data_IF_290507302869
#
_entry.id   IF_290507302869
#
_cell.length_a   1.000
_cell.length_b   1.000
_cell.length_c   1.000
_cell.angle_alpha   90.00
_cell.angle_beta   90.00
_cell.angle_gamma   90.00
#
_symmetry.space_group_name_H-M   'P 1'
#
loop_
_entity.id
_entity.type
_entity.pdbx_description
1 polymer ?
#
# COMPACT_ATOMS: atom_id res chain seq x y z
N UNK A 1 7.12 -21.32 -15.20
CA UNK A 1 8.18 -20.01 -15.55
C UNK A 1 9.52 -19.53 -14.87
N UNK A 2 10.45 -19.34 -15.51
CA UNK A 2 11.26 -19.45 -14.52
C UNK A 2 11.71 -17.62 -13.51
N UNK A 3 12.53 -17.91 -13.09
CA UNK A 3 12.82 -16.35 -12.66
C UNK A 3 13.61 -15.52 -13.58
N UNK A 4 14.21 -15.34 -14.46
CA UNK A 4 14.41 -14.79 -15.67
C UNK A 4 13.20 -14.76 -16.47
N UNK A 5 12.42 -15.45 -16.91
CA UNK A 5 11.13 -15.17 -17.39
C UNK A 5 10.42 -14.24 -16.64
N UNK A 6 10.09 -14.32 -15.96
CA UNK A 6 9.39 -13.80 -14.92
C UNK A 6 10.14 -12.14 -14.72
N UNK A 7 11.51 -12.12 -14.44
CA UNK A 7 11.73 -10.65 -14.45
C UNK A 7 11.86 -9.76 -15.78
N UNK A 8 11.88 -11.02 -16.81
CA UNK A 8 11.71 -9.97 -18.22
C UNK A 8 10.22 -9.56 -18.35
N UNK A 9 9.69 -10.54 -17.75
CA UNK A 9 7.85 -9.69 -17.90
C UNK A 9 7.42 -8.45 -16.87
N UNK A 10 8.22 -8.59 -15.23
CA UNK A 10 8.07 -7.90 -14.84
C UNK A 10 8.59 -6.45 -15.55
N UNK A 11 10.06 -6.39 -15.99
CA UNK A 11 11.00 -5.32 -16.28
C UNK A 11 10.24 -4.48 -17.65
N UNK A 12 9.70 -5.37 -18.29
CA UNK A 12 9.05 -5.06 -19.92
C UNK A 12 7.66 -4.77 -19.55
N UNK A 13 7.26 -3.83 -19.99
CA UNK A 13 5.76 -3.79 -20.03
C UNK A 13 5.46 -4.27 -21.45
N UNK A 14 4.60 -4.63 -22.26
CA UNK A 14 3.91 -4.43 -23.09
C UNK A 14 3.17 -3.41 -23.39
N UNK A 15 3.68 -2.29 -24.69
CA UNK A 15 3.59 -1.21 -25.29
C UNK A 15 1.79 -1.09 -24.91
N UNK A 16 1.61 0.16 -25.07
CA UNK A 16 0.21 0.48 -25.32
C UNK A 16 0.21 0.57 -26.69
N UNK A 17 -0.81 0.00 -27.47
CA UNK A 17 -0.74 -0.03 -28.76
C UNK A 17 -1.58 1.17 -29.33
N UNK A 18 -2.22 1.59 -28.89
CA UNK A 18 -3.26 2.58 -29.32
C UNK A 18 -2.37 4.08 -29.22
N UNK A 19 -3.12 4.96 -29.73
CA UNK A 19 -2.39 6.43 -29.93
C UNK A 19 -2.21 6.76 -28.83
N UNK A 20 -1.57 7.16 -28.31
CA UNK A 20 -1.49 8.52 -27.09
C UNK A 20 -1.08 9.80 -27.23
N UNK A 21 -0.89 11.10 -26.18
CA UNK A 21 -0.41 12.24 -26.07
C UNK A 21 0.44 12.35 -25.05
N UNK A 22 1.16 13.28 -25.17
CA UNK A 22 2.17 13.34 -23.96
C UNK A 22 1.78 14.65 -23.53
N UNK A 23 1.19 14.98 -22.02
CA UNK A 23 1.68 16.21 -21.63
C UNK A 23 2.82 16.35 -20.58
N UNK A 24 3.72 17.93 -20.89
CA UNK A 24 4.85 17.73 -19.89
C UNK A 24 4.08 19.01 -19.37
N UNK A 25 4.45 18.46 -17.70
CA UNK A 25 4.10 19.84 -16.75
C UNK A 25 5.49 19.87 -15.94
N UNK A 26 5.73 20.96 -15.61
CA UNK A 26 7.08 21.64 -15.36
C UNK A 26 6.49 22.20 -13.95
N UNK A 27 7.29 21.69 -13.05
CA UNK A 27 7.24 22.64 -11.43
C UNK A 27 8.76 23.23 -10.90
N UNK A 28 8.13 24.18 -11.07
CA UNK A 28 9.25 25.48 -10.35
C UNK A 28 9.37 26.12 -9.83
N UNK A 29 10.61 26.72 -8.67
CA UNK A 29 10.01 27.78 -7.72
C UNK A 29 11.18 29.23 -7.56
N UNK A 30 10.69 30.36 -6.85
CA UNK A 30 11.74 31.43 -6.67
C UNK A 30 12.38 30.62 -5.89
N UNK A 31 14.07 31.53 -5.64
CA UNK A 31 15.19 30.92 -4.68
C UNK A 31 14.54 31.76 -3.21
N UNK A 32 13.87 32.73 -3.64
CA UNK A 32 13.34 33.35 -2.24
C UNK A 32 12.10 32.33 -1.68
N UNK A 33 11.98 31.47 -2.40
CA UNK A 33 10.80 31.22 -1.46
C UNK A 33 11.34 29.62 -0.78
N UNK A 34 12.21 29.24 -1.28
CA UNK A 34 12.94 28.00 -0.46
C UNK A 34 13.79 28.79 0.95
N UNK A 35 13.87 30.18 0.97
CA UNK A 35 14.29 30.61 2.34
C UNK A 35 13.35 30.93 3.44
N UNK A 36 11.52 30.83 2.83
CA UNK A 36 10.92 30.75 4.03
C UNK A 36 10.31 29.63 4.57
N UNK A 37 11.40 28.52 4.42
CA UNK A 37 11.02 27.19 5.13
C UNK A 37 10.31 25.91 4.73
N UNK A 38 10.23 24.54 5.25
CA UNK A 38 9.78 23.77 4.68
C UNK A 38 8.04 23.88 5.71
N UNK A 39 7.01 23.87 4.53
CA UNK A 39 7.42 22.82 3.53
C UNK A 39 7.51 24.48 2.35
N UNK A 40 8.35 23.89 1.61
CA UNK A 40 8.71 24.85 0.40
C UNK A 40 7.22 24.74 -0.79
N UNK A 41 6.65 25.69 -1.69
CA UNK A 41 6.00 25.52 -2.51
C UNK A 41 6.57 25.74 -3.92
N UNK A 42 6.00 24.90 -4.50
CA UNK A 42 6.42 24.98 -6.45
C UNK A 42 5.16 25.61 -6.97
N UNK A 43 5.62 26.05 -8.23
CA UNK A 43 4.19 26.11 -9.23
C UNK A 43 4.44 25.69 -10.19
N UNK A 44 3.38 24.99 -10.74
CA UNK A 44 3.23 24.68 -12.14
C UNK A 44 3.72 26.10 -13.17
N UNK A 45 4.86 25.98 -13.60
CA UNK A 45 5.06 27.28 -14.54
C UNK A 45 5.31 27.07 -16.10
N UNK A 46 4.73 26.13 -16.63
CA UNK A 46 4.53 25.71 -17.90
C UNK A 46 4.17 23.84 -18.19
N UNK A 47 3.08 24.15 -18.50
CA UNK A 47 2.13 22.54 -19.13
C UNK A 47 2.22 22.64 -20.64
N UNK A 48 2.57 21.80 -21.44
CA UNK A 48 2.15 21.59 -23.14
C UNK A 48 1.99 19.93 -23.51
N UNK A 49 1.61 19.70 -24.45
CA UNK A 49 1.12 18.83 -25.10
C UNK A 49 1.72 18.55 -26.70
N UNK A 50 2.24 16.77 -26.28
CA UNK A 50 3.23 16.68 -27.65
C UNK A 50 2.35 15.50 -28.38
N UNK A 51 2.78 15.14 -29.73
CA UNK A 51 2.33 14.00 -30.44
C UNK A 51 3.24 12.80 -30.23
N UNK A 52 4.27 12.66 -29.36
CA UNK A 52 5.34 11.99 -29.65
C UNK A 52 6.71 11.98 -27.94
N UNK A 53 6.64 10.98 -27.00
CA UNK A 53 7.69 11.37 -25.80
C UNK A 53 8.85 11.60 -26.75
N UNK A 54 9.63 11.61 -27.87
CA UNK A 54 10.38 12.31 -28.47
C UNK A 54 10.20 13.84 -28.64
N UNK A 55 9.09 14.32 -28.97
CA UNK A 55 8.93 15.56 -29.24
C UNK A 55 9.01 16.39 -28.14
N UNK A 56 8.42 15.65 -26.77
CA UNK A 56 8.40 16.00 -25.44
C UNK A 56 9.38 16.15 -24.89
N UNK A 57 10.39 15.24 -24.96
CA UNK A 57 12.03 15.11 -24.41
C UNK A 57 12.28 16.84 -25.01
N UNK A 58 12.49 16.43 -26.34
CA UNK A 58 13.25 17.80 -26.79
C UNK A 58 13.16 19.10 -26.35
N UNK A 59 11.31 18.91 -26.05
CA UNK A 59 11.40 20.45 -25.30
C UNK A 59 11.64 20.97 -24.12
N UNK A 60 12.41 19.76 -23.56
CA UNK A 60 12.21 20.05 -22.01
C UNK A 60 13.40 21.38 -21.84
N UNK A 61 14.71 21.01 -23.03
CA UNK A 61 15.56 22.38 -22.83
C UNK A 61 15.01 23.65 -23.21
N UNK A 62 13.51 23.71 -24.09
CA UNK A 62 13.31 25.24 -25.04
C UNK A 62 12.59 25.73 -23.27
N UNK A 63 12.11 24.43 -22.68
CA UNK A 63 11.10 24.76 -21.83
C UNK A 63 11.88 25.73 -20.68
N UNK A 64 12.92 25.19 -20.62
CA UNK A 64 14.02 25.60 -19.27
C UNK A 64 14.48 26.80 -19.54
N UNK A 65 14.72 27.36 -20.65
CA UNK A 65 15.04 28.93 -20.97
C UNK A 65 13.82 29.67 -20.51
N UNK A 66 12.92 29.28 -21.06
CA UNK A 66 11.31 30.23 -20.81
C UNK A 66 11.22 30.47 -19.43
N UNK A 67 11.52 29.32 -18.60
CA UNK A 67 11.46 29.07 -17.49
C UNK A 67 12.45 30.48 -16.57
N UNK A 68 13.62 29.64 -16.67
CA UNK A 68 14.48 30.81 -16.49
C UNK A 68 14.13 32.28 -16.90
N UNK A 69 13.66 32.77 -17.94
CA UNK A 69 13.21 34.27 -18.54
C UNK A 69 12.44 34.76 -17.21
N UNK A 70 11.70 33.83 -17.26
CA UNK A 70 10.38 34.56 -15.99
C UNK A 70 11.19 34.51 -14.24
N UNK A 71 12.83 34.15 -14.49
CA UNK A 71 13.52 34.41 -13.18
C UNK A 71 13.17 32.84 -12.21
N UNK A 72 12.85 32.24 -12.51
CA UNK A 72 12.37 30.67 -11.73
C UNK A 72 13.29 30.20 -11.97
N UNK A 73 13.52 29.18 -11.52
CA UNK A 73 14.31 27.88 -11.53
C UNK A 73 13.37 26.54 -11.79
N UNK A 74 13.82 25.79 -12.55
CA UNK A 74 13.26 24.40 -12.99
C UNK A 74 13.63 23.43 -11.69
N UNK A 75 12.42 22.84 -11.05
CA UNK A 75 12.63 21.79 -9.68
C UNK A 75 12.75 20.72 -10.75
N UNK A 76 11.49 20.42 -11.28
CA UNK A 76 11.03 18.68 -12.44
C UNK A 76 10.55 18.78 -13.34
N UNK A 77 10.77 17.97 -14.33
CA UNK A 77 9.28 17.31 -15.27
C UNK A 77 8.79 16.56 -15.08
N UNK A 78 7.32 16.66 -15.62
CA UNK A 78 6.57 15.48 -15.91
C UNK A 78 6.29 15.21 -16.91
N UNK A 79 6.20 13.94 -17.64
CA UNK A 79 5.63 13.45 -18.57
C UNK A 79 4.67 12.50 -18.50
N UNK A 80 4.01 12.85 -18.62
CA UNK A 80 2.59 11.90 -18.54
C UNK A 80 1.71 11.59 -19.80
N UNK A 81 1.93 10.30 -20.29
CA UNK A 81 1.49 9.40 -21.36
C UNK A 81 0.10 9.22 -21.39
N UNK A 82 -0.50 10.08 -22.03
CA UNK A 82 -2.65 10.12 -21.94
C UNK A 82 -3.21 9.17 -22.95
N UNK A 83 -3.62 8.37 -22.85
CA UNK A 83 -4.24 7.15 -23.60
C UNK A 83 -5.74 8.34 -24.51
N UNK A 84 -5.24 7.99 -25.88
CA UNK A 84 -6.65 8.67 -26.40
C UNK A 84 -7.92 7.79 -26.54
N UNK A 85 -8.81 8.21 -26.62
CA UNK A 85 -9.90 7.19 -26.75
C UNK A 85 -10.96 6.65 -25.93
N UNK A 86 -9.78 7.17 -24.32
CA UNK A 86 -10.36 6.78 -22.89
C UNK A 86 -11.04 7.86 -22.56
N UNK A 87 -11.97 7.31 -21.78
CA UNK A 87 -12.88 8.53 -20.44
C UNK A 87 -11.07 9.11 -19.59
N UNK A 88 -10.65 9.89 -19.66
CA UNK A 88 -9.94 10.44 -18.67
C UNK A 88 -9.90 11.25 -17.52
N UNK A 89 -10.97 11.19 -16.81
CA UNK A 89 -11.92 12.12 -15.91
C UNK A 89 -10.97 11.56 -14.62
N UNK A 90 -10.05 10.31 -14.51
CA UNK A 90 -9.93 9.25 -13.36
C UNK A 90 -8.32 9.40 -13.70
N UNK A 91 -7.27 10.54 -13.75
CA UNK A 91 -5.85 10.27 -13.85
C UNK A 91 -5.29 9.10 -14.09
N UNK A 92 -5.98 8.35 -15.12
CA UNK A 92 -5.37 7.36 -15.75
C UNK A 92 -4.46 7.68 -16.76
N UNK A 93 -3.14 7.38 -16.71
CA UNK A 93 -2.15 7.29 -17.55
C UNK A 93 -1.66 6.16 -17.77
N UNK A 94 -0.75 5.94 -19.04
CA UNK A 94 -0.32 4.54 -19.64
C UNK A 94 1.14 4.54 -18.76
N UNK A 95 1.61 6.07 -18.75
CA UNK A 95 3.18 5.67 -17.99
C UNK A 95 2.99 7.50 -17.17
N UNK A 96 4.40 7.40 -16.69
CA UNK A 96 4.78 8.69 -16.15
C UNK A 96 6.22 8.92 -16.42
N UNK A 97 6.88 9.49 -16.51
CA UNK A 97 8.73 9.66 -17.14
C UNK A 97 8.26 11.25 -16.09
N UNK A 98 9.44 11.36 -15.10
CA UNK A 98 10.41 12.49 -14.09
C UNK A 98 11.51 12.78 -14.58
N UNK A 99 11.78 13.87 -14.85
CA UNK A 99 13.52 14.83 -15.53
C UNK A 99 13.91 15.82 -14.57
N UNK A 100 14.67 15.75 -14.22
CA UNK A 100 15.39 16.53 -13.41
C UNK A 100 15.58 18.24 -14.19
N UNK A 101 16.16 19.14 -13.10
CA UNK A 101 16.21 20.65 -14.08
C UNK A 101 16.88 20.22 -15.32
N UNK A 102 18.00 19.50 -15.73
CA UNK A 102 18.32 19.36 -16.29
C UNK A 102 18.54 18.17 -17.76
N UNK A 103 16.58 17.72 -17.55
CA UNK A 103 16.25 17.03 -19.08
C UNK A 103 16.59 15.48 -18.26
N UNK A 104 17.32 15.14 -17.21
CA UNK A 104 18.05 14.02 -17.55
C UNK A 104 16.78 12.63 -17.14
N UNK A 105 16.32 11.85 -17.25
CA UNK A 105 15.21 10.83 -17.07
C UNK A 105 15.71 10.34 -15.00
N UNK A 106 15.11 11.28 -14.44
CA UNK A 106 15.37 10.42 -12.60
C UNK A 106 14.05 9.22 -12.23
N UNK A 107 12.65 9.60 -13.07
CA UNK A 107 12.26 7.89 -12.05
C UNK A 107 11.43 7.82 -13.35
N UNK A 108 10.54 6.54 -13.57
CA UNK A 108 9.24 6.25 -14.16
C UNK A 108 8.31 5.33 -13.51
N UNK A 109 7.12 5.31 -13.65
CA UNK A 109 6.48 4.64 -13.47
C UNK A 109 6.68 2.93 -14.24
N UNK A 110 6.38 2.11 -13.06
CA UNK A 110 6.53 0.98 -13.80
C UNK A 110 4.99 0.12 -14.46
N UNK A 111 4.24 0.47 -13.40
CA UNK A 111 3.05 0.33 -13.61
C UNK A 111 2.15 1.42 -14.19
N UNK A 112 0.79 1.79 -15.31
CA UNK A 112 0.10 2.18 -15.03
C UNK A 112 -0.94 2.87 -14.02
N UNK A 113 -0.36 4.37 -14.01
CA UNK A 113 -1.07 5.08 -13.03
C UNK A 113 -2.90 5.12 -13.27
N UNK A 114 -3.75 4.20 -12.63
CA UNK A 114 -4.91 4.29 -12.29
C UNK A 114 -5.47 3.07 -13.83
N UNK A 115 -6.42 2.32 -13.14
CA UNK A 115 -7.41 1.02 -13.82
C UNK A 115 -7.58 1.47 -15.15
N UNK A 116 -6.76 1.06 -16.36
CA UNK A 116 -7.21 1.39 -17.74
C UNK A 116 -7.56 -0.34 -17.93
N UNK A 117 -8.74 -0.20 -17.59
CA UNK A 117 -9.63 -1.71 -18.00
C UNK A 117 -9.17 -2.71 -19.07
N UNK A 118 -7.25 -3.30 -19.34
CA UNK A 118 -7.26 -3.75 -20.22
C UNK A 118 -5.94 -4.67 -20.00
N UNK A 119 -6.30 -6.18 -19.84
CA UNK A 119 -5.85 -7.35 -19.45
C UNK A 119 -4.36 -7.52 -20.08
N UNK A 120 -4.06 -6.44 -21.18
CA UNK A 120 -2.75 -6.72 -21.53
C UNK A 120 -1.91 -5.56 -20.34
N UNK A 121 -2.21 -4.23 -19.76
CA UNK A 121 -1.64 -3.67 -19.60
C UNK A 121 -1.82 -3.47 -18.19
N UNK A 122 -2.49 -4.60 -17.59
CA UNK A 122 -3.14 -4.71 -15.91
C UNK A 122 -2.30 -5.80 -15.55
N UNK A 123 -1.07 -5.93 -16.04
CA UNK A 123 0.20 -7.13 -15.32
C UNK A 123 1.05 -6.66 -14.60
N UNK A 124 1.06 -7.52 -13.55
CA UNK A 124 2.34 -7.06 -12.23
C UNK A 124 3.77 -6.51 -13.06
N UNK A 125 4.26 -5.26 -12.56
CA UNK A 125 5.35 -4.71 -13.11
C UNK A 125 5.97 -4.21 -12.00
N UNK A 126 6.77 -4.23 -11.71
CA UNK A 126 7.81 -4.49 -10.45
C UNK A 126 9.10 -3.55 -10.95
N UNK A 127 9.95 -2.93 -9.62
CA UNK A 127 11.47 -2.47 -9.71
C UNK A 127 11.94 -3.69 -9.94
N UNK A 128 13.17 -3.41 -10.50
CA UNK A 128 14.38 -3.95 -10.19
C UNK A 128 15.43 -3.86 -8.88
N UNK A 129 16.05 -4.30 -8.04
CA UNK A 129 16.34 -3.23 -6.89
C UNK A 129 17.18 -2.74 -7.35
N UNK A 130 18.43 -2.17 -8.45
CA UNK A 130 19.00 -1.31 -8.82
C UNK A 130 18.30 0.01 -9.15
N UNK A 131 16.98 0.07 -9.50
CA UNK A 131 15.87 0.71 -9.69
C UNK A 131 15.33 1.58 -8.51
N UNK A 132 15.96 0.80 -7.24
CA UNK A 132 15.02 1.19 -5.92
C UNK A 132 16.29 2.54 -5.74
N UNK A 133 15.96 3.88 -5.47
CA UNK A 133 17.12 4.78 -5.77
C UNK A 133 17.44 5.20 -4.24
N UNK A 134 16.56 5.05 -3.26
CA UNK A 134 16.45 5.47 -1.76
C UNK A 134 16.56 4.13 -0.61
N UNK A 135 17.28 4.00 0.73
CA UNK A 135 17.30 3.24 1.55
C UNK A 135 16.48 3.34 2.92
N UNK A 136 16.25 2.85 3.77
CA UNK A 136 15.33 2.83 4.77
C UNK A 136 16.62 3.69 5.65
N UNK A 137 15.82 5.22 5.61
CA UNK A 137 16.97 5.89 6.93
C UNK A 137 17.56 6.73 6.18
N UNK A 138 17.08 6.90 4.70
CA UNK A 138 17.44 8.32 3.73
C UNK A 138 16.61 9.56 3.91
N UNK A 139 17.23 10.46 4.24
CA UNK A 139 16.22 11.97 4.00
C UNK A 139 15.81 11.61 2.37
N UNK A 140 14.89 12.35 2.48
CA UNK A 140 14.75 12.93 0.76
C UNK A 140 13.66 13.88 0.62
N UNK A 141 13.47 14.28 -0.57
CA UNK A 141 11.81 15.35 -0.97
C UNK A 141 10.66 14.45 -1.46
N UNK A 142 9.72 14.86 -0.86
CA UNK A 142 8.39 14.00 -1.50
C UNK A 142 7.76 15.08 -1.88
N UNK A 143 7.67 15.34 -3.06
CA UNK A 143 6.43 16.54 -4.21
C UNK A 143 5.27 16.12 -4.10
N UNK A 144 4.33 16.29 -3.09
CA UNK A 144 2.97 16.75 -2.84
C UNK A 144 2.11 17.78 -4.28
N UNK A 145 1.15 17.22 -5.12
CA UNK A 145 0.28 17.73 -6.08
C UNK A 145 -0.87 18.27 -5.53
N UNK A 146 -1.35 19.01 -5.51
CA UNK A 146 -2.81 19.69 -4.90
C UNK A 146 -3.84 19.76 -6.18
N UNK A 147 -5.20 18.91 -6.32
CA UNK A 147 -5.46 19.11 -7.31
C UNK A 147 -6.28 20.24 -7.96
N UNK A 148 -6.32 21.34 -6.82
CA UNK A 148 -7.52 22.41 -7.19
C UNK A 148 -6.53 24.31 -7.83
N UNK A 149 -5.55 23.85 -7.78
CA UNK A 149 -4.49 25.07 -8.23
C UNK A 149 -3.17 24.04 -8.83
N UNK A 150 -3.22 23.31 -9.14
CA UNK A 150 -1.88 22.83 -9.63
C UNK A 150 -0.51 23.12 -8.58
N UNK A 151 -0.90 24.04 -7.04
CA UNK A 151 -0.07 23.65 -6.69
C UNK A 151 0.53 22.60 -5.89
N UNK A 152 1.76 22.89 -5.93
CA UNK A 152 2.94 21.63 -5.18
C UNK A 152 3.60 21.95 -3.87
N UNK A 153 3.81 20.93 -3.18
CA UNK A 153 4.80 21.50 -1.74
C UNK A 153 5.95 20.70 -2.01
N UNK A 154 6.72 20.44 -1.12
CA UNK A 154 7.83 19.77 -1.30
C UNK A 154 8.06 20.04 0.41
N UNK A 155 8.45 18.63 1.03
CA UNK A 155 8.67 18.19 2.16
C UNK A 155 10.22 17.20 2.34
N UNK A 156 11.08 17.97 3.30
CA UNK A 156 11.77 16.86 3.85
C UNK A 156 11.10 15.56 4.80
N UNK A 157 11.51 14.28 4.30
CA UNK A 157 11.11 13.22 5.25
C UNK A 157 11.91 12.41 5.39
N UNK A 158 11.65 11.08 6.28
CA UNK A 158 12.69 9.86 6.35
C UNK A 158 12.00 8.82 5.98
N UNK A 159 12.42 7.99 5.21
CA UNK A 159 12.14 6.98 4.46
C UNK A 159 12.48 5.67 5.60
N UNK A 160 10.97 4.91 6.02
CA UNK A 160 10.97 3.74 6.54
C UNK A 160 10.61 2.51 6.11
N UNK A 161 9.53 2.40 4.86
CA UNK A 161 10.02 1.38 4.58
C UNK A 161 10.26 1.68 2.60
N UNK A 162 10.70 0.67 1.52
CA UNK A 162 11.13 0.60 0.88
C UNK A 162 10.31 -0.19 -0.54
N UNK A 163 10.18 0.05 -1.64
CA UNK A 163 9.16 -0.95 -2.49
C UNK A 163 9.66 -2.44 -2.82
N UNK A 164 9.11 -2.89 -2.43
CA UNK A 164 9.62 -4.75 -2.79
C UNK A 164 10.13 -5.07 -4.20
N UNK A 165 11.12 -5.32 -4.19
CA UNK A 165 11.88 -5.46 -5.56
C UNK A 165 11.14 -6.66 -6.47
N UNK A 166 11.17 -6.57 -7.37
CA UNK A 166 11.03 -7.84 -8.69
C UNK A 166 11.78 -9.30 -7.82
N UNK A 167 13.16 -9.37 -7.40
CA UNK A 167 13.66 -9.82 -6.65
C UNK A 167 12.94 -10.74 -5.46
N UNK A 168 12.58 -9.82 -4.54
CA UNK A 168 11.61 -9.83 -3.37
C UNK A 168 10.62 -10.28 -3.67
N UNK A 169 9.52 -9.69 -4.62
CA UNK A 169 8.47 -10.46 -5.02
C UNK A 169 8.42 -11.65 -5.71
N UNK A 170 9.53 -12.33 -6.18
CA UNK A 170 10.01 -13.62 -6.85
C UNK A 170 9.69 -15.10 -5.51
N UNK A 171 11.08 -14.26 -4.94
CA UNK A 171 11.01 -15.27 -3.43
C UNK A 171 9.95 -15.55 -3.01
N UNK A 172 9.26 -14.58 -2.35
CA UNK A 172 8.13 -14.69 -1.43
C UNK A 172 6.90 -15.45 -2.30
N UNK A 173 6.76 -14.73 -3.77
CA UNK A 173 5.74 -16.08 -4.64
C UNK A 173 6.04 -17.26 -4.20
N UNK A 174 7.22 -17.80 -4.63
CA UNK A 174 7.88 -19.35 -4.55
C UNK A 174 7.80 -19.96 -3.28
N UNK A 175 7.55 -19.21 -2.35
CA UNK A 175 7.17 -19.73 -0.81
C UNK A 175 6.00 -19.44 -0.43
N UNK A 176 4.56 -18.95 -1.51
CA UNK A 176 3.52 -18.73 -1.06
C UNK A 176 2.94 -19.84 -1.46
N UNK A 177 1.64 -20.85 -1.14
CA UNK A 177 1.22 -21.98 -2.10
C UNK A 177 0.31 -21.04 -3.18
N UNK A 178 -0.17 -22.05 -3.97
CA UNK A 178 -1.12 -21.99 -4.87
C UNK A 178 -1.88 -21.11 -4.76
N UNK A 179 -2.34 -20.17 -5.50
CA UNK A 179 -3.81 -19.18 -5.22
C UNK A 179 -3.60 -18.16 -4.06
N UNK A 180 -2.39 -18.35 -3.56
CA UNK A 180 -2.05 -16.81 -2.43
C UNK A 180 -1.20 -16.15 -3.17
N UNK A 181 -2.03 -15.27 -3.08
CA UNK A 181 -1.48 -13.79 -2.90
C UNK A 181 -0.52 -13.09 -2.06
N UNK A 182 0.48 -12.11 -2.59
CA UNK A 182 0.83 -11.03 -1.81
C UNK A 182 -0.48 -9.78 -2.03
N UNK A 183 -0.96 -9.72 -0.94
CA UNK A 183 -2.65 -8.84 -1.64
C UNK A 183 -1.61 -6.87 -1.86
N UNK A 184 -0.59 -6.70 -0.80
CA UNK A 184 -0.14 -5.61 -1.44
C UNK A 184 1.66 -5.32 -1.12
N UNK A 185 1.72 -5.87 -2.92
CA UNK A 185 3.51 -5.33 -2.91
C UNK A 185 3.22 -4.03 -4.21
N UNK A 186 2.59 -3.25 -3.12
CA UNK A 186 2.88 -1.72 -4.00
C UNK A 186 4.28 -1.16 -3.82
N UNK A 187 4.26 -0.55 -5.06
CA UNK A 187 4.91 0.26 -5.23
C UNK A 187 5.55 1.44 -4.62
N UNK A 188 5.90 1.67 -3.59
CA UNK A 188 5.46 2.98 -2.78
C UNK A 188 6.58 2.77 -1.41
N UNK A 189 7.39 3.74 -1.42
CA UNK A 189 7.71 4.23 -0.50
C UNK A 189 7.01 4.29 1.07
N UNK A 190 7.33 3.76 2.04
CA UNK A 190 7.05 4.44 3.30
C UNK A 190 7.87 5.72 3.92
N UNK A 191 7.21 6.28 4.44
CA UNK A 191 7.84 7.94 4.99
C UNK A 191 7.53 8.44 6.42
N UNK A 192 8.19 8.89 7.01
CA UNK A 192 7.96 10.12 7.87
C UNK A 192 8.18 11.43 7.49
N UNK A 193 6.91 12.44 7.67
CA UNK A 193 7.08 13.66 7.67
C UNK A 193 7.13 14.74 9.15
N UNK A 194 6.08 14.01 9.71
CA UNK A 194 5.39 14.96 11.08
C UNK A 194 5.43 13.66 12.00
N UNK A 195 4.80 14.22 13.26
CA UNK A 195 4.31 13.34 13.80
C UNK A 195 3.61 12.24 13.31
N UNK A 196 3.37 10.99 13.62
CA UNK A 196 3.12 9.82 13.42
C UNK A 196 1.01 10.17 13.53
N UNK A 197 0.75 10.71 14.72
CA UNK A 197 -0.56 10.86 15.00
C UNK A 197 -1.07 12.43 14.08
N UNK A 198 -0.76 13.30 13.25
CA UNK A 198 -0.91 13.98 12.57
C UNK A 198 -1.06 13.64 10.73
N UNK A 199 -0.17 12.52 10.56
CA UNK A 199 0.22 11.98 9.60
C UNK A 199 -1.13 11.18 8.54
N UNK A 200 -1.39 11.64 7.80
CA UNK A 200 -2.72 11.26 6.74
C UNK A 200 -2.76 10.00 5.54
N UNK A 201 -1.32 9.83 5.54
CA UNK A 201 -0.85 9.19 4.54
C UNK A 201 0.55 8.87 4.80
N UNK A 202 1.63 7.30 4.73
CA UNK A 202 2.78 7.27 5.09
C UNK A 202 3.31 6.73 4.04
N UNK A 203 2.73 6.89 2.50
CA UNK A 203 3.11 5.97 1.62
C UNK A 203 3.44 6.41 0.44
N UNK A 204 3.72 6.74 -0.50
CA UNK A 204 4.23 7.89 -1.41
C UNK A 204 4.50 7.25 -3.11
N UNK A 205 4.46 6.82 -3.79
CA UNK A 205 5.03 6.46 -5.87
C UNK A 205 6.10 7.19 -5.97
N UNK A 206 7.42 6.54 -6.40
CA UNK A 206 8.17 6.69 -6.37
C UNK A 206 8.80 7.63 -7.29
N UNK A 207 7.84 8.22 -8.66
CA UNK A 207 7.61 9.69 -9.03
C UNK A 207 7.61 10.54 -8.62
N UNK A 208 7.45 10.66 -7.27
CA UNK A 208 7.17 11.75 -6.30
C UNK A 208 8.35 11.78 -5.22
N UNK A 209 9.10 11.22 -5.11
CA UNK A 209 10.71 11.42 -4.25
C UNK A 209 11.89 11.66 -4.83
N UNK A 210 12.32 12.44 -4.32
CA UNK A 210 13.58 13.18 -4.34
C UNK A 210 14.32 13.14 -3.20
N UNK A 211 15.85 13.49 -4.32
CA UNK A 211 17.03 13.15 -3.78
C UNK A 211 17.09 15.14 -3.04
N UNK A 212 17.24 15.63 -1.95
CA UNK A 212 17.29 16.57 -1.19
C UNK A 212 18.24 17.86 -1.85
N UNK A 213 17.60 18.60 -2.21
CA UNK A 213 18.19 19.85 -3.28
C UNK A 213 18.95 20.23 -2.46
N UNK A 214 18.20 20.87 -1.36
CA UNK A 214 18.57 21.79 -0.44
C UNK A 214 19.19 20.81 1.03
N UNK A 215 19.96 21.79 1.98
CA UNK A 215 20.68 21.79 2.70
C UNK A 215 19.61 21.41 3.78
N UNK A 216 19.28 19.92 4.69
CA UNK A 216 18.25 19.74 5.35
C UNK A 216 19.10 19.95 6.83
N UNK A 217 18.76 20.90 7.95
CA UNK A 217 19.01 20.88 8.97
C UNK A 217 18.94 20.20 9.96
N UNK A 218 19.81 19.94 11.21
CA UNK A 218 20.03 18.39 12.11
C UNK A 218 18.61 18.91 12.91
N UNK A 219 18.33 20.10 13.12
CA UNK A 219 16.99 20.12 14.00
C UNK A 219 15.96 18.90 13.39
N UNK A 220 15.82 19.33 11.77
CA UNK A 220 14.56 18.49 11.52
C UNK A 220 15.27 17.52 11.05
N UNK A 221 16.61 16.60 11.07
CA UNK A 221 16.56 15.29 11.12
C UNK A 221 16.45 14.93 12.36
N UNK A 222 16.90 15.92 13.23
CA UNK A 222 16.39 15.04 14.68
C UNK A 222 15.04 14.82 15.37
N UNK A 223 13.94 15.53 14.77
CA UNK A 223 12.53 15.90 14.98
C UNK A 223 12.58 14.75 13.86
N UNK A 224 13.31 14.42 12.77
CA UNK A 224 12.30 12.87 11.63
C UNK A 224 12.79 11.62 12.53
N UNK A 225 13.45 11.69 13.02
CA UNK A 225 14.04 10.54 14.08
C UNK A 225 13.59 10.36 14.93
N UNK A 226 13.05 11.71 15.85
CA UNK A 226 12.10 11.61 16.71
C UNK A 226 11.10 10.94 16.32
N UNK A 227 10.18 11.54 15.32
CA UNK A 227 8.69 10.93 14.60
C UNK A 227 8.93 9.24 14.49
N UNK A 228 9.99 9.06 13.80
CA UNK A 228 10.14 7.21 13.68
C UNK A 228 10.13 6.62 15.03
N UNK A 229 10.54 7.03 16.14
CA UNK A 229 10.41 6.21 17.56
C UNK A 229 8.82 6.61 17.96
N UNK A 230 8.28 7.70 17.45
CA UNK A 230 7.22 7.95 18.34
C UNK A 230 6.09 6.95 17.84
N UNK A 231 5.76 6.20 18.91
CA UNK A 231 4.92 4.65 19.52
C UNK A 231 3.18 5.10 19.39
N UNK A 232 3.84 6.84 19.67
CA UNK A 232 1.90 7.16 19.47
C UNK A 232 0.82 6.88 18.42
N UNK A 233 1.42 6.65 17.71
CA UNK A 233 0.51 6.02 16.80
C UNK A 233 1.21 4.63 16.55
N UNK A 234 0.62 3.10 16.64
CA UNK A 234 1.27 1.79 16.50
C UNK A 234 0.74 1.73 14.86
N UNK A 235 2.34 1.19 14.42
CA UNK A 235 2.28 0.84 13.03
C UNK A 235 1.46 0.79 11.68
N UNK A 236 0.65 0.51 11.88
CA UNK A 236 -0.77 0.31 10.62
C UNK A 236 -2.05 0.67 11.12
N UNK A 237 -2.28 1.78 11.45
CA UNK A 237 -4.43 2.03 11.77
C UNK A 237 -4.82 3.24 12.17
N UNK A 238 -5.04 4.43 11.24
CA UNK A 238 -6.17 5.25 11.34
C UNK A 238 -6.99 4.87 10.14
N UNK A 239 -8.20 4.72 10.40
CA UNK A 239 -9.29 4.23 9.69
C UNK A 239 -9.81 5.82 8.30
N UNK A 240 -10.00 6.62 7.58
CA UNK A 240 -11.06 7.40 6.96
C UNK A 240 -11.82 6.43 6.35
N UNK A 241 -13.46 7.07 5.78
CA UNK A 241 -14.31 6.11 5.45
C UNK A 241 -14.34 5.41 4.42
N UNK A 242 -12.95 5.41 3.80
CA UNK A 242 -12.63 4.03 3.04
C UNK A 242 -11.39 3.50 3.41
N UNK A 243 -11.28 3.36 4.27
CA UNK A 243 -10.23 2.66 4.91
C UNK A 243 -9.26 1.10 5.01
N UNK A 244 -8.16 0.61 5.23
CA UNK A 244 -7.30 -0.55 4.88
C UNK A 244 -7.90 -1.66 5.34
N UNK A 245 -7.86 -3.25 4.89
CA UNK A 245 -8.53 -4.13 4.98
C UNK A 245 -8.45 -4.70 6.18
N UNK A 246 -7.16 -4.35 7.17
CA UNK A 246 -6.87 -4.69 8.58
C UNK A 246 -7.56 -3.60 9.19
N UNK A 247 -7.74 -2.30 9.24
CA UNK A 247 -8.59 -1.28 9.72
C UNK A 247 -10.13 -1.89 9.60
N UNK A 248 -10.40 -2.30 8.51
CA UNK A 248 -12.64 -3.00 8.48
C UNK A 248 -12.26 -4.07 9.06
N UNK A 249 -11.03 -4.85 9.54
CA UNK A 249 -10.99 -6.18 10.47
C UNK A 249 -11.15 -5.55 11.69
N UNK A 250 -10.19 -4.59 11.93
CA UNK A 250 -10.37 -4.38 13.64
C UNK A 250 -11.64 -3.83 13.84
N UNK A 251 -12.34 -2.99 12.81
CA UNK A 251 -13.65 -2.82 13.36
C UNK A 251 -14.47 -3.36 12.67
N UNK A 252 -14.81 -4.58 12.50
CA UNK A 252 -15.47 -5.83 12.43
C UNK A 252 -15.49 -6.38 13.92
N UNK A 253 -13.77 -6.50 14.37
CA UNK A 253 -13.54 -7.36 15.46
C UNK A 253 -13.58 -6.93 16.70
N UNK A 254 -13.31 -5.80 17.12
CA UNK A 254 -13.27 -4.95 17.79
C UNK A 254 -14.88 -4.63 18.23
N UNK A 255 -16.04 -5.15 17.67
CA UNK A 255 -17.42 -4.15 17.86
C UNK A 255 -17.61 -3.05 17.91
N UNK A 256 -16.46 -2.65 17.27
CA UNK A 256 -16.47 -0.47 17.05
C UNK A 256 -17.75 -0.33 15.97
N UNK A 257 -18.01 -1.36 15.21
CA UNK A 257 -19.15 -1.82 14.09
C UNK A 257 -20.22 -2.03 14.64
N UNK A 258 -21.10 -0.91 14.74
CA UNK A 258 -22.59 -1.28 15.46
C UNK A 258 -23.37 -2.56 14.95
N UNK A 259 -22.58 -3.13 14.23
CA UNK A 259 -23.98 -4.61 13.71
C UNK A 259 -22.89 -5.47 13.99
N UNK A 260 -21.56 -5.43 14.63
CA UNK A 260 -20.94 -6.75 15.70
C UNK A 260 -21.27 -6.91 16.60
N UNK A 261 -21.36 -8.04 17.22
CA UNK A 261 -21.38 -8.68 18.44
C UNK A 261 -20.18 -9.09 19.01
N UNK A 262 -19.57 -9.02 20.43
CA UNK A 262 -18.40 -10.02 20.86
C UNK A 262 -18.81 -10.90 21.52
N UNK A 263 -18.36 -12.07 21.37
CA UNK A 263 -18.35 -12.90 22.61
C UNK A 263 -17.71 -12.76 23.82
N UNK A 264 -18.02 -11.84 24.55
CA UNK A 264 -17.20 -11.67 26.42
C UNK A 264 -17.36 -9.72 26.06
N UNK A 265 -16.27 -9.52 26.49
CA UNK A 265 -16.16 -7.79 26.80
C UNK A 265 -15.64 -7.85 25.41
N UNK A 266 -16.35 -6.20 24.90
CA UNK A 266 -15.31 -5.62 23.65
C UNK A 266 -13.84 -5.67 23.61
N UNK A 267 -13.59 -5.56 22.29
CA UNK A 267 -12.08 -5.19 22.25
C UNK A 267 -11.77 -4.24 22.09
N UNK A 268 -10.79 -3.54 22.46
CA UNK A 268 -10.51 -1.86 22.46
C UNK A 268 -9.47 -2.25 20.87
N UNK A 269 -9.22 -1.49 20.36
CA UNK A 269 -7.65 -0.72 19.40
C UNK A 269 -6.39 -1.31 20.07
N UNK A 270 -6.44 -0.71 21.89
CA UNK A 270 -5.06 -1.67 22.35
C UNK A 270 -5.02 -3.28 22.86
N UNK A 271 -6.34 -3.81 22.14
CA UNK A 271 -5.44 -5.49 21.89
C UNK A 271 -5.09 -5.79 21.20
N UNK A 272 -5.31 -4.69 20.11
CA UNK A 272 -4.86 -5.03 18.53
C UNK A 272 -3.23 -4.63 18.29
N UNK A 273 -2.39 -3.91 19.43
CA UNK A 273 -1.31 -3.34 19.47
C UNK A 273 -0.36 -4.91 18.98
N UNK A 274 -0.42 -5.80 19.64
CA UNK A 274 0.89 -6.88 19.11
C UNK A 274 0.25 -7.18 17.82
N UNK A 275 -0.89 -7.11 16.91
CA UNK A 275 -1.30 -7.92 15.38
C UNK A 275 -0.19 -6.34 14.80
N UNK A 276 -0.55 -5.35 15.45
CA UNK A 276 0.14 -4.12 14.17
C UNK A 276 1.68 -4.09 14.37
N UNK A 277 1.92 -4.55 15.14
CA UNK A 277 3.56 -4.93 15.69
C UNK A 277 4.25 -6.40 15.22
N UNK A 278 3.24 -7.36 15.10
CA UNK A 278 4.17 -8.06 13.68
C UNK A 278 4.87 -8.46 12.93
N UNK A 279 5.87 -9.23 12.93
CA UNK A 279 6.48 -9.19 12.16
C UNK A 279 5.90 -9.60 9.99
N UNK A 280 5.11 -10.96 10.75
CA UNK A 280 4.32 -11.66 10.02
C UNK A 280 3.16 -12.33 10.49
N UNK A 281 2.12 -12.08 9.91
CA UNK A 281 0.39 -12.00 10.08
C UNK A 281 -0.15 -12.90 9.30
N UNK A 282 -1.23 -13.83 9.48
CA UNK A 282 -1.98 -14.60 8.31
C UNK A 282 -3.16 -14.05 8.14
N UNK A 283 -3.87 -13.39 7.49
CA UNK A 283 -5.66 -13.44 7.31
C UNK A 283 -5.85 -13.78 6.52
N UNK A 284 -6.76 -15.10 6.73
CA UNK A 284 -7.85 -15.57 6.06
C UNK A 284 -9.12 -15.32 6.09
N UNK A 285 -10.01 -14.98 5.08
CA UNK A 285 -10.86 -15.47 5.11
C UNK A 285 -11.64 -16.61 4.15
N UNK A 286 -12.15 -17.46 4.52
CA UNK A 286 -12.39 -18.70 4.69
C UNK A 286 -13.87 -18.65 4.35
N UNK A 287 -14.33 -19.25 3.48
CA UNK A 287 -15.97 -19.89 3.34
C UNK A 287 -15.99 -21.32 3.59
N UNK A 288 -16.87 -21.23 4.97
CA UNK A 288 -17.48 -23.06 4.43
C UNK A 288 -19.23 -23.56 4.53
N UNK A 289 -19.31 -24.39 3.98
CA UNK A 289 -21.00 -25.20 4.28
C UNK A 289 -21.12 -25.55 5.76
N UNK A 290 -21.98 -24.73 6.28
CA UNK A 290 -22.58 -25.59 7.59
C UNK A 290 -23.76 -25.96 7.83
N UNK A 291 -24.19 -26.85 6.57
CA UNK A 291 -24.82 -27.70 6.69
C UNK A 291 -24.27 -29.35 6.59
N UNK A 292 -22.94 -29.62 6.76
CA UNK A 292 -22.04 -30.36 6.95
C UNK A 292 -21.92 -30.83 8.93
N UNK A 293 -21.74 -31.82 9.19
CA UNK A 293 -21.82 -32.56 10.06
C UNK A 293 -20.78 -31.88 11.59
N UNK A 294 -19.41 -31.26 10.68
CA UNK A 294 -18.74 -30.34 11.23
C UNK A 294 -17.92 -29.66 10.52
N UNK A 295 -18.82 -28.63 10.92
CA UNK A 295 -17.99 -27.24 9.97
C UNK A 295 -16.89 -26.42 10.88
N UNK A 296 -15.97 -27.14 11.87
CA UNK A 296 -15.30 -26.36 12.42
C UNK A 296 -13.75 -27.46 11.68
N UNK A 297 -13.98 -28.66 11.87
CA UNK A 297 -13.20 -29.47 11.03
C UNK A 297 -13.04 -29.22 9.64
N UNK A 298 -13.77 -29.13 8.92
CA UNK A 298 -13.93 -28.47 7.96
C UNK A 298 -13.33 -27.13 7.33
N UNK A 299 -13.15 -26.48 8.30
CA UNK A 299 -12.18 -25.43 8.55
C UNK A 299 -10.89 -25.56 8.85
N UNK A 300 -10.60 -26.35 9.60
CA UNK A 300 -9.33 -26.62 9.79
C UNK A 300 -8.86 -27.61 8.65
N UNK A 301 -9.31 -27.89 8.10
CA UNK A 301 -8.63 -29.10 6.61
C UNK A 301 -8.90 -28.04 5.54
N UNK A 302 -9.57 -26.68 5.49
CA UNK A 302 -9.31 -25.72 4.13
C UNK A 302 -8.34 -24.96 4.85
N UNK A 303 -8.10 -24.23 5.79
CA UNK A 303 -6.83 -23.69 6.11
C UNK A 303 -5.77 -24.32 6.24
N UNK A 304 -5.70 -25.78 6.27
CA UNK A 304 -4.25 -26.27 5.88
C UNK A 304 -4.31 -26.84 4.63
N UNK A 305 -5.38 -27.03 3.91
CA UNK A 305 -5.15 -26.77 2.21
C UNK A 305 -4.83 -25.18 1.52
N UNK A 306 -5.26 -24.54 2.46
CA UNK A 306 -4.34 -23.21 1.90
C UNK A 306 -2.86 -23.20 2.67
N UNK A 307 -2.57 -23.28 3.79
CA UNK A 307 -1.45 -23.32 3.97
C UNK A 307 -1.15 -24.53 4.99
N UNK A 308 -0.43 -25.99 4.45
CA UNK A 308 0.18 -27.00 5.66
C UNK A 308 0.32 -26.64 7.15
N UNK A 309 1.28 -25.63 6.83
CA UNK A 309 2.17 -25.44 7.97
C UNK A 309 1.74 -24.27 8.58
N UNK A 310 0.11 -23.70 8.54
CA UNK A 310 -0.12 -22.20 9.01
C UNK A 310 0.01 -22.34 10.60
N UNK A 311 -0.36 -23.77 11.18
CA UNK A 311 -0.18 -23.60 12.63
C UNK A 311 0.94 -23.32 13.58
N UNK A 312 2.13 -23.51 12.45
CA UNK A 312 3.53 -23.35 13.00
C UNK A 312 4.29 -22.43 12.78
N UNK A 313 4.02 -21.83 12.33
CA UNK A 313 4.86 -20.78 11.68
C UNK A 313 4.60 -19.03 12.32
N UNK A 314 3.38 -19.11 12.41
CA UNK A 314 2.55 -17.73 12.58
C UNK A 314 2.52 -17.67 14.24
N UNK A 315 3.06 -16.26 14.28
CA UNK A 315 2.48 -15.94 15.64
C UNK A 315 1.37 -15.14 16.26
N UNK A 316 0.42 -15.13 15.17
CA UNK A 316 -0.84 -14.22 14.76
C UNK A 316 -2.00 -14.60 13.86
N UNK A 317 -2.94 -14.85 13.85
CA UNK A 317 -3.70 -14.97 13.20
C UNK A 317 -5.49 -14.84 12.90
N UNK A 318 -5.53 -14.42 12.42
CA UNK A 318 -6.83 -13.66 12.21
C UNK A 318 -7.74 -14.61 11.02
N UNK A 319 -8.66 -14.90 11.79
CA UNK A 319 -9.52 -16.08 10.69
C UNK A 319 -11.05 -15.65 10.59
N UNK A 320 -11.07 -15.09 9.64
CA UNK A 320 -12.90 -14.43 9.55
C UNK A 320 -13.31 -15.93 8.92
N UNK A 321 -14.73 -16.46 9.37
CA UNK A 321 -15.44 -17.57 8.83
C UNK A 321 -16.37 -16.99 8.31
N UNK A 322 -16.80 -17.17 7.43
CA UNK A 322 -17.85 -17.00 6.61
C UNK A 322 -19.01 -17.77 6.41
N UNK A 323 -20.11 -18.06 7.37
CA UNK A 323 -21.46 -19.07 7.45
C UNK A 323 -22.16 -18.58 6.48
N UNK A 324 -21.98 -19.73 5.20
CA UNK A 324 -23.00 -18.80 3.80
C UNK A 324 -24.39 -20.20 3.68
N UNK A 325 -25.05 -20.89 4.64
CA UNK A 325 -26.11 -21.50 3.82
C UNK A 325 -27.06 -22.28 5.21
N UNK A 326 -27.51 -21.63 5.52
CA UNK A 326 -28.45 -22.08 6.63
C UNK A 326 -28.90 -20.94 7.50
N UNK A 327 -29.82 -20.17 7.26
CA UNK A 327 -30.64 -19.10 7.59
C UNK A 327 -30.80 -19.55 9.40
N UNK A 328 -30.67 -18.56 9.73
CA UNK A 328 -30.75 -18.72 11.58
C UNK A 328 -30.04 -19.89 12.24
N UNK A 329 -29.03 -20.80 11.97
CA UNK A 329 -28.20 -21.71 12.54
C UNK A 329 -26.80 -20.74 12.55
N UNK A 330 -26.49 -21.14 13.87
CA UNK A 330 -25.40 -20.39 14.59
C UNK A 330 -24.34 -21.46 15.31
N UNK A 331 -23.04 -21.32 14.95
CA UNK A 331 -22.16 -21.98 15.81
C UNK A 331 -22.02 -22.07 16.85
N UNK A 332 -22.58 -23.12 17.89
CA UNK A 332 -22.39 -22.50 19.73
C UNK A 332 -20.55 -22.52 20.52
N UNK A 333 -21.07 -21.36 21.11
CA UNK A 333 -20.05 -21.12 21.97
C UNK A 333 -19.06 -22.15 22.04
N UNK A 334 -19.60 -23.45 22.61
CA UNK A 334 -19.05 -24.37 23.11
C UNK A 334 -18.48 -25.45 22.54
N UNK A 335 -18.86 -25.70 20.98
CA UNK A 335 -18.51 -26.19 20.01
C UNK A 335 -16.99 -25.22 19.49
N UNK A 336 -17.26 -24.18 19.41
CA UNK A 336 -15.97 -23.60 19.40
C UNK A 336 -14.73 -23.38 19.82
N UNK A 337 -14.81 -24.36 21.55
CA UNK A 337 -13.71 -24.10 22.53
C UNK A 337 -13.59 -25.58 22.33
N UNK A 338 -13.89 -26.09 22.63
CA UNK A 338 -14.06 -27.33 21.81
C UNK A 338 -12.90 -27.98 20.33
N UNK A 339 -13.19 -27.61 19.59
CA UNK A 339 -12.03 -27.46 18.69
C UNK A 339 -10.96 -26.62 18.56
N UNK A 340 -10.96 -25.48 19.23
CA UNK A 340 -10.17 -24.76 19.55
C UNK A 340 -9.03 -25.47 20.06
N UNK A 341 -9.26 -26.00 21.18
CA UNK A 341 -8.57 -27.34 22.43
C UNK A 341 -7.78 -28.21 21.81
N UNK A 342 -8.75 -28.70 20.99
CA UNK A 342 -8.58 -29.76 19.75
C UNK A 342 -7.30 -29.11 18.84
N UNK A 343 -7.63 -27.94 18.12
CA UNK A 343 -6.73 -27.50 17.32
C UNK A 343 -5.34 -27.25 18.27
N UNK A 344 -5.33 -26.78 19.49
CA UNK A 344 -3.62 -26.90 20.21
C UNK A 344 -3.29 -27.91 20.63
N UNK A 345 -4.17 -29.08 20.59
CA UNK A 345 -3.76 -30.29 21.00
C UNK A 345 -2.54 -31.05 19.73
N UNK A 346 -3.48 -30.75 18.49
CA UNK A 346 -2.41 -30.72 17.41
C UNK A 346 -1.38 -30.11 16.65
N UNK A 347 -1.65 -28.91 17.04
CA UNK A 347 -0.32 -27.76 16.62
C UNK A 347 0.03 -27.03 18.16
N UNK A 348 1.06 -27.70 19.03
CA UNK A 348 1.58 -27.16 20.33
C UNK A 348 1.88 -26.00 19.72
N UNK A 349 2.29 -25.33 18.68
CA UNK A 349 2.53 -23.65 18.47
C UNK A 349 1.32 -22.67 18.73
N UNK A 350 0.48 -23.18 18.69
CA UNK A 350 -0.86 -22.65 19.07
C UNK A 350 -1.27 -22.33 20.61
N UNK A 351 -0.12 -23.48 21.37
CA UNK A 351 -1.03 -23.27 22.60
C UNK A 351 0.30 -22.40 23.22
N UNK A 352 1.07 -21.80 22.23
CA UNK A 352 1.68 -20.44 23.28
C UNK A 352 0.80 -18.90 22.94
N UNK A 353 0.05 -18.93 21.74
CA UNK A 353 -1.11 -17.94 21.69
C UNK A 353 -1.93 -17.94 23.06
N UNK A 354 -1.84 -17.10 23.97
CA UNK A 354 -2.35 -16.91 25.08
C UNK A 354 -3.64 -16.15 25.34
N UNK A 355 -3.98 -14.82 24.17
CA UNK A 355 -4.80 -14.23 23.91
C UNK A 355 -5.94 -14.61 23.05
N UNK A 356 -6.92 -15.24 23.18
CA UNK A 356 -7.79 -15.43 21.75
C UNK A 356 -9.39 -14.52 22.18
N UNK A 357 -9.79 -14.13 21.12
CA UNK A 357 -11.15 -13.75 20.95
C UNK A 357 -12.16 -14.31 19.70
N UNK A 358 -13.32 -14.21 19.92
CA UNK A 358 -13.99 -14.66 19.24
C UNK A 358 -15.17 -13.58 19.27
N UNK A 359 -15.80 -13.67 18.04
CA UNK A 359 -17.25 -13.08 17.86
C UNK A 359 -17.72 -12.55 16.55
N UNK A 360 -19.01 -12.43 16.40
CA UNK A 360 -20.40 -12.67 14.97
C UNK A 360 -20.71 -11.41 14.69
N UNK A 361 -20.71 -11.12 13.23
CA UNK A 361 -21.62 -9.97 12.84
C UNK A 361 -23.06 -10.60 12.27
N UNK A 362 -24.02 -9.88 13.01
CA UNK A 362 -25.23 -9.88 12.62
C UNK A 362 -25.50 -8.93 12.01
N UNK A 363 -25.83 -8.86 10.45
CA UNK A 363 -26.82 -7.71 9.84
C UNK A 363 -28.46 -7.82 9.84
N UNK A 364 -29.19 -7.26 10.43
CA UNK A 364 -30.59 -7.16 10.01
C UNK A 364 -30.76 -6.99 7.98
N UNK A 365 -31.70 -8.59 8.29
CA UNK A 365 -31.45 -9.11 7.22
C UNK A 365 -30.95 -9.94 6.29
N UNK A 366 -30.02 -9.97 7.05
CA UNK A 366 -28.44 -10.97 6.37
C UNK A 366 -29.14 -12.31 6.29
N UNK A 367 -28.97 -13.02 5.42
CA UNK A 367 -28.67 -14.50 5.10
C UNK A 367 -27.77 -15.47 5.36
N UNK A 368 -26.19 -14.39 5.70
CA UNK A 368 -25.44 -15.01 6.12
C UNK A 368 -24.98 -14.53 7.78
N UNK A 369 -24.18 -15.47 8.40
CA UNK A 369 -23.46 -14.99 9.79
C UNK A 369 -21.82 -15.26 9.52
N UNK A 370 -21.43 -14.41 10.25
CA UNK A 370 -19.84 -14.45 10.28
C UNK A 370 -19.17 -14.78 11.57
N UNK A 371 -18.27 -15.73 11.95
CA UNK A 371 -17.76 -15.99 13.20
C UNK A 371 -16.32 -15.55 12.88
N UNK A 372 -15.72 -14.60 13.79
CA UNK A 372 -14.30 -14.30 13.68
C UNK A 372 -13.83 -14.60 14.92
N UNK A 373 -12.47 -15.05 14.74
CA UNK A 373 -11.60 -15.52 15.51
C UNK A 373 -10.17 -14.52 15.66
N UNK A 374 -9.52 -14.24 16.47
CA UNK A 374 -8.45 -13.76 16.56
C UNK A 374 -7.68 -13.98 17.75
N UNK A 375 -6.71 -14.60 17.80
CA UNK A 375 -5.42 -15.28 18.17
C UNK A 375 -3.92 -14.43 17.89
N UNK A 376 -3.43 -14.22 19.44
CA UNK A 376 -2.27 -13.83 19.48
C UNK A 376 -1.34 -13.97 20.61
N UNK A 377 -0.37 -13.81 20.30
CA UNK A 377 0.88 -13.98 21.60
C UNK A 377 0.44 -12.75 22.73
#
# INVERSE_FOLDING_TARGET
MTFEEFKKLAMNPPQYDRRSVFRVDTYCYYEEWIDMGEPYSLHLGHSSLHHSLADAESSLTAIKLKIQEKGMKVYCHFIYEIPVGFDTRMDKYVSIKVYDECGNLTEQSVCSQGSINNPVIETFRGRGNSMIKHNVGDYVEILSIYGEDSSADVRTVLITDVPKSIECAWEVSNKLPAGVFMEWVDDHFRYIDSPRHEMWIDEIHPIFVFKPRFHISDERKQELIGYSHDNSVLQSSYWRENGSEKDLIVCRVAATDKRYRPYGPPLTPEDFLPFYAAKEYFNASVSVNCSVSSPLDMLTDKLLELRPDIFEHFTGFIINFIDTDIKNKRLRMSGQYKWWNKLKQNYPNLGKINKVKRGFRLCPGASEYRLEIIAYN
#
